data_IF_110986581283
#
_entry.id   IF_110986581283
#
_cell.length_a   1.000
_cell.length_b   1.000
_cell.length_c   1.000
_cell.angle_alpha   90.00
_cell.angle_beta   90.00
_cell.angle_gamma   90.00
#
_symmetry.space_group_name_H-M   'P 1'
#
loop_
_entity.id
_entity.type
_entity.pdbx_description
1 polymer ?
#
# COMPACT_ATOMS: atom_id res chain seq x y z
N UNK A 1 -47.08 47.41 37.57
CA UNK A 1 -47.21 46.35 36.60
C UNK A 1 -46.97 45.80 35.21
N UNK A 2 -47.35 46.90 34.52
CA UNK A 2 -47.33 46.30 32.96
C UNK A 2 -45.44 47.27 32.70
N UNK A 3 -45.19 48.45 33.48
CA UNK A 3 -43.84 48.84 33.30
C UNK A 3 -42.79 47.67 33.85
N UNK A 4 -42.86 47.29 35.12
CA UNK A 4 -41.87 46.79 35.76
C UNK A 4 -41.72 45.47 35.03
N UNK A 5 -43.14 44.84 34.00
CA UNK A 5 -42.90 43.38 33.23
C UNK A 5 -41.65 43.96 32.08
N UNK A 6 -42.15 45.36 31.76
CA UNK A 6 -41.09 45.11 30.80
C UNK A 6 -39.79 45.61 30.36
N UNK A 7 -39.36 46.08 32.13
CA UNK A 7 -38.16 46.21 32.35
C UNK A 7 -37.57 44.72 32.55
N UNK A 8 -38.29 44.12 33.28
CA UNK A 8 -37.63 42.57 33.39
C UNK A 8 -37.77 41.95 32.09
N UNK A 9 -37.99 42.31 30.93
CA UNK A 9 -38.06 41.67 29.77
C UNK A 9 -36.51 42.21 29.25
N UNK A 10 -36.44 43.59 29.16
CA UNK A 10 -35.75 44.51 28.67
C UNK A 10 -34.20 43.96 29.69
N UNK A 11 -34.02 43.68 30.92
CA UNK A 11 -33.20 43.25 31.09
C UNK A 11 -32.71 41.76 30.87
N UNK A 12 -33.22 40.96 30.55
CA UNK A 12 -33.51 39.21 30.41
C UNK A 12 -32.87 39.57 28.81
N UNK A 13 -33.36 40.24 27.67
CA UNK A 13 -32.98 40.56 26.39
C UNK A 13 -31.34 40.96 26.42
N UNK A 14 -31.37 42.15 27.35
CA UNK A 14 -29.71 42.83 27.81
C UNK A 14 -28.84 41.79 27.84
N UNK A 15 -29.18 40.67 29.02
CA UNK A 15 -28.23 39.75 29.43
C UNK A 15 -28.05 38.99 28.40
N UNK A 16 -29.05 38.43 27.28
CA UNK A 16 -28.83 37.86 26.74
C UNK A 16 -28.16 38.33 24.90
N UNK A 17 -27.99 39.57 24.80
CA UNK A 17 -27.60 40.26 24.13
C UNK A 17 -25.76 40.11 24.50
N UNK A 18 -25.69 40.40 25.94
CA UNK A 18 -24.45 40.31 26.02
C UNK A 18 -23.78 39.24 26.35
N UNK A 19 -24.36 38.32 26.50
CA UNK A 19 -23.99 36.36 26.29
C UNK A 19 -23.31 36.28 25.02
N UNK A 20 -24.77 36.66 23.83
CA UNK A 20 -24.71 36.23 22.68
C UNK A 20 -23.26 36.59 22.10
N UNK A 21 -22.65 38.20 22.75
CA UNK A 21 -21.74 38.94 21.98
C UNK A 21 -20.58 38.28 22.07
N UNK A 22 -20.33 38.32 23.71
CA UNK A 22 -19.15 37.05 24.20
C UNK A 22 -19.00 35.70 23.37
N UNK A 23 -20.04 34.72 23.10
CA UNK A 23 -20.02 33.57 22.47
C UNK A 23 -19.22 34.08 21.15
N UNK A 24 -20.01 35.26 20.75
CA UNK A 24 -19.46 35.41 19.23
C UNK A 24 -18.46 35.87 18.83
N UNK A 25 -17.72 36.72 19.61
CA UNK A 25 -16.43 36.93 20.42
C UNK A 25 -15.49 35.43 20.46
N UNK A 26 -16.03 34.65 21.23
CA UNK A 26 -15.07 32.78 21.44
C UNK A 26 -15.39 32.51 20.06
N UNK A 27 -16.04 32.33 19.37
CA UNK A 27 -16.30 32.08 18.39
C UNK A 27 -15.48 32.66 17.11
N UNK A 28 -15.44 33.74 17.22
CA UNK A 28 -14.33 34.61 15.91
C UNK A 28 -12.87 34.35 16.35
N UNK A 29 -12.50 34.04 17.61
CA UNK A 29 -11.09 33.43 18.32
C UNK A 29 -10.84 32.17 17.83
N UNK A 30 -11.63 31.20 18.49
CA UNK A 30 -11.87 30.11 17.64
C UNK A 30 -11.36 29.73 16.24
N UNK A 31 -12.06 30.57 15.42
CA UNK A 31 -11.95 30.63 13.70
C UNK A 31 -11.11 31.08 13.46
N UNK A 32 -10.29 32.10 14.32
CA UNK A 32 -9.39 32.69 13.56
C UNK A 32 -7.77 31.58 13.90
N UNK A 33 -7.84 30.83 15.41
CA UNK A 33 -6.93 29.59 15.81
C UNK A 33 -6.91 28.72 14.59
N UNK A 34 -8.13 28.11 14.33
CA UNK A 34 -8.33 27.02 13.30
C UNK A 34 -7.89 27.59 11.59
N UNK A 35 -7.63 29.02 11.73
CA UNK A 35 -7.17 29.28 10.26
C UNK A 35 -5.47 29.23 10.41
N UNK A 36 -5.39 29.66 11.19
CA UNK A 36 -3.75 29.51 11.61
C UNK A 36 -3.27 27.88 11.80
N UNK A 37 -4.01 26.92 12.22
CA UNK A 37 -3.81 25.65 12.71
C UNK A 37 -3.57 24.92 10.99
N UNK A 38 -4.59 25.32 10.17
CA UNK A 38 -4.87 24.98 8.69
C UNK A 38 -3.81 25.82 7.92
N UNK A 39 -3.14 26.94 8.14
CA UNK A 39 -2.20 26.98 7.29
C UNK A 39 -0.72 26.60 7.91
N UNK A 40 -0.50 26.35 8.95
CA UNK A 40 0.70 25.67 9.37
C UNK A 40 0.49 23.96 8.72
N UNK A 41 -0.57 23.35 8.68
CA UNK A 41 -0.81 22.13 7.99
C UNK A 41 -0.55 22.00 6.89
N UNK A 42 -1.08 23.04 6.10
CA UNK A 42 -0.86 23.25 4.43
C UNK A 42 0.48 23.14 4.09
N UNK A 43 1.85 24.24 5.42
CA UNK A 43 3.02 24.34 4.99
C UNK A 43 3.59 22.78 5.42
N UNK A 44 3.50 22.03 6.57
CA UNK A 44 3.89 20.91 6.51
C UNK A 44 3.71 20.10 5.11
N UNK A 45 2.76 19.66 4.47
CA UNK A 45 2.38 19.00 3.66
C UNK A 45 2.97 19.24 2.54
N UNK A 46 2.99 20.43 1.97
CA UNK A 46 3.93 21.49 1.00
C UNK A 46 5.52 20.82 1.39
N UNK A 47 5.94 20.78 2.94
CA UNK A 47 7.18 20.39 2.73
C UNK A 47 7.44 18.82 2.57
N UNK A 48 6.66 17.94 2.92
CA UNK A 48 6.50 16.66 2.84
C UNK A 48 6.43 15.79 1.63
N UNK A 49 5.42 16.91 0.83
CA UNK A 49 5.18 16.61 -0.87
C UNK A 49 7.05 16.74 -1.28
N UNK A 50 7.43 18.02 -0.82
CA UNK A 50 8.80 17.97 -1.58
C UNK A 50 9.77 17.24 -1.30
N UNK A 51 9.87 16.74 -0.10
CA UNK A 51 10.32 15.29 0.30
C UNK A 51 10.34 14.47 -0.49
N UNK A 52 8.96 14.04 -0.60
CA UNK A 52 8.77 12.82 -1.78
C UNK A 52 9.22 12.88 -2.99
N UNK A 53 9.24 13.96 -3.85
CA UNK A 53 9.53 14.41 -5.03
C UNK A 53 10.57 14.33 -4.98
N UNK A 54 11.66 14.84 -4.02
CA UNK A 54 12.96 14.36 -3.82
C UNK A 54 13.82 13.08 -3.85
N UNK A 55 12.79 12.40 -3.58
CA UNK A 55 12.89 10.23 -2.67
C UNK A 55 12.75 10.34 -3.93
N UNK A 56 11.78 10.65 -5.02
CA UNK A 56 11.51 10.18 -6.70
C UNK A 56 12.41 10.30 -7.63
N UNK A 57 12.75 11.68 -7.42
CA UNK A 57 13.80 12.37 -7.92
C UNK A 57 15.10 11.17 -8.51
N UNK A 58 15.75 11.13 -6.52
CA UNK A 58 16.68 10.18 -6.53
C UNK A 58 16.80 8.53 -6.22
N UNK A 59 15.39 7.80 -6.97
CA UNK A 59 14.73 6.61 -7.37
C UNK A 59 15.07 6.05 -8.60
N UNK A 60 14.45 7.44 -9.51
CA UNK A 60 14.37 7.48 -10.42
C UNK A 60 15.76 7.57 -11.41
N UNK A 61 16.69 8.52 -10.91
CA UNK A 61 17.96 8.89 -11.14
C UNK A 61 18.94 7.66 -11.00
N UNK A 62 18.74 6.75 -9.53
CA UNK A 62 19.51 5.42 -9.17
C UNK A 62 18.93 3.95 -10.50
N UNK A 63 17.75 4.37 -11.07
CA UNK A 63 16.97 3.39 -11.39
C UNK A 63 17.52 3.44 -13.38
N UNK A 64 17.60 4.61 -13.67
CA UNK A 64 17.87 4.81 -14.83
C UNK A 64 19.49 5.04 -15.15
N UNK A 65 20.03 5.07 -13.81
CA UNK A 65 21.55 4.86 -14.39
C UNK A 65 22.42 3.13 -14.19
N UNK A 66 20.97 2.71 -13.18
CA UNK A 66 21.43 1.56 -12.97
C UNK A 66 21.11 0.20 -14.03
N UNK A 67 21.37 -0.01 -14.94
CA UNK A 67 21.38 -0.95 -16.00
C UNK A 67 21.75 -2.65 -15.15
N UNK A 68 21.93 -2.81 -14.41
CA UNK A 68 21.92 -4.17 -13.77
C UNK A 68 20.50 -4.47 -13.45
N UNK A 69 20.05 -5.90 -14.34
CA UNK A 69 18.87 -6.81 -14.35
C UNK A 69 18.85 -7.35 -12.86
N UNK A 70 19.64 -8.15 -12.46
CA UNK A 70 19.51 -8.29 -10.77
C UNK A 70 19.13 -7.76 -9.90
N UNK A 71 19.70 -6.17 -10.15
CA UNK A 71 19.55 -5.17 -9.01
C UNK A 71 18.31 -4.60 -8.56
N UNK A 72 17.66 -4.62 -10.31
CA UNK A 72 16.15 -3.98 -10.01
C UNK A 72 15.22 -4.77 -9.93
N UNK A 73 15.60 -6.35 -10.46
CA UNK A 73 14.28 -7.20 -9.46
C UNK A 73 14.47 -7.46 -8.17
N UNK A 74 15.89 -6.94 -8.06
CA UNK A 74 15.87 -6.75 -6.44
C UNK A 74 15.00 -6.02 -5.64
N UNK A 75 15.35 -5.30 -6.20
CA UNK A 75 14.32 -3.78 -6.09
C UNK A 75 13.08 -4.07 -6.07
N UNK A 76 12.59 -4.68 -7.30
CA UNK A 76 11.26 -5.10 -7.56
C UNK A 76 10.40 -6.01 -6.10
N UNK A 77 11.01 -6.83 -6.10
CA UNK A 77 10.92 -8.26 -5.17
C UNK A 77 10.75 -7.38 -3.84
N UNK A 78 11.91 -6.35 -3.18
CA UNK A 78 12.22 -5.85 -2.11
C UNK A 78 11.27 -5.49 -1.43
N UNK A 79 10.12 -4.62 -2.24
CA UNK A 79 8.36 -4.04 -1.80
C UNK A 79 7.54 -4.82 -1.42
N UNK A 80 7.79 -6.49 -0.96
CA UNK A 80 7.31 -7.05 -0.54
C UNK A 80 7.75 -8.22 0.55
N UNK A 81 8.61 -7.68 0.99
CA UNK A 81 9.10 -8.25 2.37
C UNK A 81 8.48 -6.88 3.25
N UNK A 82 8.71 -7.70 4.43
CA UNK A 82 8.61 -6.67 5.95
C UNK A 82 9.25 -6.10 6.28
N UNK A 83 8.78 -4.85 6.62
CA UNK A 83 10.03 -3.89 6.71
C UNK A 83 9.68 -3.28 8.13
N UNK A 84 9.37 -4.13 9.20
CA UNK A 84 9.07 -3.89 10.64
C UNK A 84 10.05 -4.00 11.40
N UNK A 85 10.66 -5.62 11.51
CA UNK A 85 11.33 -6.72 12.09
C UNK A 85 12.71 -7.24 11.28
N UNK A 86 13.02 -7.92 12.72
CA UNK A 86 13.98 -8.50 11.92
C UNK A 86 14.10 -10.18 11.77
N UNK A 87 12.59 -9.99 11.16
CA UNK A 87 12.01 -12.04 10.69
C UNK A 87 12.96 -12.34 9.49
N UNK A 88 12.32 -13.98 9.32
CA UNK A 88 12.98 -14.00 7.98
C UNK A 88 12.07 -13.14 7.04
N UNK A 89 11.21 -12.66 6.81
CA UNK A 89 10.35 -12.24 6.37
C UNK A 89 10.67 -10.60 5.87
N UNK A 90 11.96 -10.28 6.00
CA UNK A 90 12.52 -8.86 5.75
C UNK A 90 13.62 -9.20 4.96
N UNK A 91 13.76 -10.66 4.36
CA UNK A 91 14.93 -11.22 3.25
C UNK A 91 14.24 -11.37 2.23
N UNK A 92 14.86 -11.56 1.08
CA UNK A 92 15.07 -12.37 -0.12
C UNK A 92 15.57 -13.31 -0.21
N UNK A 93 14.55 -14.35 -0.83
CA UNK A 93 14.86 -15.33 -1.18
C UNK A 93 15.73 -15.92 -2.74
N UNK A 94 17.38 -15.41 -2.98
CA UNK A 94 17.56 -16.09 -3.94
C UNK A 94 17.82 -17.15 -4.45
N UNK A 95 17.23 -17.92 -5.25
CA UNK A 95 17.27 -19.29 -5.78
C UNK A 95 18.05 -19.05 -6.84
N UNK A 96 18.10 -19.97 -7.77
CA UNK A 96 18.83 -20.70 -9.00
C UNK A 96 18.51 -19.56 -10.25
N UNK A 97 17.56 -18.90 -10.27
CA UNK A 97 16.42 -18.48 -11.50
C UNK A 97 15.63 -17.58 -11.10
N UNK A 98 15.06 -17.38 -9.67
CA UNK A 98 13.96 -16.34 -9.35
C UNK A 98 14.58 -15.61 -8.05
N UNK A 99 13.52 -14.40 -7.64
CA UNK A 99 14.35 -13.34 -6.63
C UNK A 99 12.46 -13.64 -5.66
N UNK A 100 12.38 -13.99 -4.50
CA UNK A 100 11.31 -14.63 -3.80
C UNK A 100 11.53 -13.23 -2.82
N UNK A 101 10.07 -13.12 -2.55
CA UNK A 101 9.92 -12.31 -1.42
C UNK A 101 8.18 -12.27 -0.92
N UNK A 102 8.19 -12.34 0.41
CA UNK A 102 6.80 -12.54 1.26
C UNK A 102 6.93 -11.69 2.73
N UNK A 103 5.63 -11.09 2.72
CA UNK A 103 5.55 -10.92 4.15
C UNK A 103 4.41 -11.14 4.81
N UNK A 104 3.80 -12.91 4.62
CA UNK A 104 2.96 -12.92 4.85
C UNK A 104 1.52 -13.36 4.50
N UNK A 105 1.44 -11.92 3.75
CA UNK A 105 -0.28 -11.41 3.41
C UNK A 105 -0.29 -11.18 1.60
N UNK A 106 1.19 -11.08 1.02
CA UNK A 106 1.40 -11.16 -0.33
C UNK A 106 2.77 -11.65 -0.61
N UNK A 107 3.00 -12.41 -1.50
CA UNK A 107 4.58 -12.82 -1.74
C UNK A 107 4.77 -12.55 -3.68
N UNK A 108 5.67 -12.74 -3.86
CA UNK A 108 6.80 -12.06 -5.26
C UNK A 108 7.04 -13.64 -5.59
N UNK A 109 7.52 -13.93 -7.02
CA UNK A 109 8.46 -14.17 -7.86
C UNK A 109 8.81 -13.56 -8.81
N UNK A 110 10.06 -13.10 -8.97
CA UNK A 110 10.48 -12.52 -9.80
C UNK A 110 11.84 -13.31 -10.91
N UNK A 111 11.61 -13.86 -12.28
CA UNK A 111 12.00 -14.70 -12.70
C UNK A 111 13.38 -13.87 -13.41
N UNK A 112 14.66 -14.23 -13.02
CA UNK A 112 15.81 -13.53 -13.08
C UNK A 112 17.02 -14.61 -13.80
N UNK A 113 17.39 -14.55 -15.05
CA UNK A 113 18.63 -15.50 -15.45
C UNK A 113 20.04 -14.77 -15.00
N UNK A 114 19.94 -13.52 -14.32
CA UNK A 114 21.26 -12.64 -14.27
C UNK A 114 21.67 -13.10 -13.20
N UNK A 115 21.25 -13.74 -11.64
CA UNK A 115 21.47 -13.73 -10.71
C UNK A 115 23.02 -14.43 -10.58
N UNK A 116 24.26 -13.75 -10.59
CA UNK A 116 25.24 -13.80 -10.02
C UNK A 116 25.43 -15.66 -9.15
N UNK A 117 26.48 -15.97 -9.89
CA UNK A 117 26.39 -17.73 -9.06
C UNK A 117 26.69 -18.16 -7.70
N UNK A 118 27.44 -16.50 -6.91
CA UNK A 118 27.93 -16.79 -5.39
C UNK A 118 26.47 -16.15 -4.57
N UNK A 119 25.28 -15.73 -5.50
CA UNK A 119 24.34 -15.35 -4.67
C UNK A 119 23.39 -16.07 -5.19
N UNK A 120 23.07 -17.28 -5.48
CA UNK A 120 22.23 -18.96 -5.56
C UNK A 120 21.98 -19.50 -4.73
N UNK A 121 21.28 -19.65 -4.06
CA UNK A 121 20.65 -20.38 -2.88
C UNK A 121 21.14 -19.58 -1.70
N UNK A 122 20.95 -18.44 -1.58
CA UNK A 122 21.21 -17.49 -0.37
C UNK A 122 20.01 -16.31 -0.03
N UNK A 123 19.90 -15.91 1.31
CA UNK A 123 19.01 -14.84 1.12
C UNK A 123 19.60 -13.44 1.65
N UNK A 124 19.10 -12.18 1.13
CA UNK A 124 19.66 -10.92 1.42
C UNK A 124 18.79 -10.71 1.88
N UNK A 125 18.77 -9.37 3.03
CA UNK A 125 17.99 -8.28 3.49
C UNK A 125 17.56 -7.44 2.64
N UNK A 126 16.09 -7.23 2.42
CA UNK A 126 15.46 -6.31 1.20
C UNK A 126 15.99 -5.05 1.54
N UNK A 127 16.87 -4.23 2.60
CA UNK A 127 17.12 -2.96 2.15
C UNK A 127 18.72 -3.06 1.55
N UNK A 128 19.57 -4.10 0.94
CA UNK A 128 20.70 -4.17 0.42
C UNK A 128 21.00 -3.78 -0.83
N UNK A 129 21.18 -2.94 -1.39
CA UNK A 129 21.39 -2.06 -2.17
C UNK A 129 22.79 -2.34 -3.27
N UNK A 130 23.89 -2.64 -2.36
CA UNK A 130 25.27 -2.71 -2.67
C UNK A 130 26.54 -3.74 -2.19
N UNK A 131 26.89 -4.69 -2.80
CA UNK A 131 28.04 -5.41 -2.26
C UNK A 131 27.21 -6.80 -1.59
N UNK A 132 26.41 -6.96 -2.13
CA UNK A 132 25.46 -7.94 -2.10
C UNK A 132 25.93 -9.39 -1.60
N UNK A 133 27.27 -9.80 -1.98
CA UNK A 133 27.83 -11.01 -1.71
C UNK A 133 28.54 -11.02 -0.25
N UNK A 134 28.80 -9.83 0.31
CA UNK A 134 29.01 -9.48 1.75
C UNK A 134 27.86 -9.39 2.70
N UNK A 135 26.68 -9.92 1.97
CA UNK A 135 25.06 -9.37 2.35
C UNK A 135 24.40 -10.58 2.28
N UNK A 136 25.18 -11.82 2.19
CA UNK A 136 24.22 -12.90 2.05
C UNK A 136 23.98 -13.68 3.33
N UNK A 137 23.00 -14.64 3.60
CA UNK A 137 22.70 -15.78 4.70
C UNK A 137 22.73 -16.73 4.19
N UNK A 138 22.87 -17.88 4.68
CA UNK A 138 22.63 -19.57 3.79
C UNK A 138 21.60 -20.66 4.65
N UNK A 139 21.54 -20.14 6.64
CA UNK A 139 20.59 -20.80 7.25
C UNK A 139 20.01 -19.29 7.59
N UNK A 140 18.38 -19.75 6.92
CA UNK A 140 17.49 -18.64 7.66
C UNK A 140 16.34 -19.67 7.47
N UNK A 141 15.41 -19.26 8.73
CA UNK A 141 14.31 -19.76 8.85
C UNK A 141 13.43 -18.94 7.89
N UNK A 142 13.61 -18.75 6.74
CA UNK A 142 12.30 -18.40 5.54
C UNK A 142 11.22 -19.21 5.61
N UNK A 143 10.05 -18.72 5.59
CA UNK A 143 8.79 -19.59 5.56
C UNK A 143 9.07 -20.21 4.22
N UNK A 144 8.78 -21.43 4.07
CA UNK A 144 8.67 -22.30 2.80
C UNK A 144 7.66 -22.04 1.99
N UNK A 145 7.60 -20.98 1.55
CA UNK A 145 6.26 -20.45 0.41
C UNK A 145 6.81 -20.87 -1.09
N UNK A 146 5.96 -22.22 -1.42
CA UNK A 146 5.97 -22.73 -3.00
C UNK A 146 5.36 -21.74 -3.59
N UNK A 147 5.67 -20.20 -3.63
CA UNK A 147 4.81 -19.56 -5.03
C UNK A 147 4.14 -20.38 -6.35
N UNK A 148 5.28 -21.36 -6.76
CA UNK A 148 4.73 -21.81 -7.93
C UNK A 148 3.82 -23.06 -7.76
N UNK A 149 3.60 -23.96 -6.58
CA UNK A 149 2.57 -24.56 -6.06
C UNK A 149 1.10 -23.87 -5.90
N UNK A 150 1.36 -23.09 -5.33
CA UNK A 150 0.31 -22.00 -5.00
C UNK A 150 -0.50 -21.50 -6.30
N UNK A 151 0.36 -20.89 -7.33
CA UNK A 151 -0.26 -20.75 -8.69
C UNK A 151 -0.48 -21.51 -9.29
N UNK A 152 0.11 -22.90 -9.38
CA UNK A 152 -0.69 -23.56 -10.04
C UNK A 152 -1.94 -23.80 -9.91
N UNK A 153 -2.11 -24.13 -8.75
CA UNK A 153 -3.53 -24.43 -7.95
C UNK A 153 -4.40 -23.47 -8.27
N UNK A 154 -4.07 -22.37 -8.07
CA UNK A 154 -5.03 -21.02 -8.53
C UNK A 154 -5.23 -21.14 -9.87
N UNK A 155 -4.15 -21.60 -10.90
CA UNK A 155 -4.54 -21.38 -12.61
C UNK A 155 -5.19 -22.68 -12.86
N UNK A 156 -5.44 -23.68 -11.31
CA UNK A 156 -6.46 -24.98 -12.01
C UNK A 156 -7.60 -25.09 -11.64
N UNK A 157 -7.92 -24.10 -10.65
CA UNK A 157 -9.45 -24.17 -9.99
C UNK A 157 -9.57 -22.48 -9.77
N UNK A 158 -9.49 -21.47 -11.07
CA UNK A 158 -9.96 -20.55 -11.15
C UNK A 158 -11.39 -19.98 -11.84
N UNK A 159 -12.04 -19.01 -11.41
CA UNK A 159 -13.52 -18.87 -11.33
C UNK A 159 -13.72 -17.89 -12.85
N UNK A 160 -12.65 -16.61 -12.09
CA UNK A 160 -12.42 -15.23 -13.97
C UNK A 160 -10.95 -15.36 -13.86
N UNK A 161 -10.35 -15.33 -14.95
CA UNK A 161 -9.01 -14.78 -15.40
C UNK A 161 -9.40 -13.47 -17.01
N UNK A 162 -8.71 -12.58 -16.45
CA UNK A 162 -8.63 -11.29 -17.03
C UNK A 162 -6.91 -11.40 -17.29
N UNK A 163 -7.18 -10.49 -18.78
CA UNK A 163 -6.10 -10.27 -19.10
C UNK A 163 -5.66 -8.65 -19.25
N UNK A 164 -4.87 -8.10 -18.84
CA UNK A 164 -4.72 -6.84 -18.60
C UNK A 164 -3.63 -5.97 -18.50
N UNK A 165 -3.56 -4.77 -18.32
CA UNK A 165 -1.68 -3.89 -17.88
C UNK A 165 -2.70 -3.56 -16.69
N UNK A 166 -0.76 -2.40 -16.27
CA UNK A 166 -1.68 -2.38 -14.55
C UNK A 166 -2.31 -0.81 -15.08
N UNK A 167 -2.89 -0.47 -16.18
CA UNK A 167 -3.62 1.34 -16.27
C UNK A 167 -4.87 0.29 -16.81
N UNK A 168 -5.36 -0.64 -17.64
CA UNK A 168 -6.59 -1.29 -17.86
C UNK A 168 -6.70 -2.12 -16.38
N UNK A 169 -6.14 -2.62 -15.88
CA UNK A 169 -6.78 -3.22 -14.10
C UNK A 169 -7.74 -2.77 -13.90
N UNK A 170 -7.72 -1.13 -13.53
CA UNK A 170 -8.60 -0.27 -12.65
C UNK A 170 -9.80 0.00 -13.65
N UNK A 171 -9.84 -0.48 -14.55
CA UNK A 171 -11.42 -0.17 -15.86
C UNK A 171 -11.94 -1.74 -16.20
N UNK A 172 -11.62 -2.94 -15.92
CA UNK A 172 -11.95 -3.89 -15.79
C UNK A 172 -12.91 -4.39 -14.58
N UNK A 173 -12.10 -3.84 -13.82
CA UNK A 173 -12.57 -3.97 -12.04
C UNK A 173 -13.90 -2.64 -11.79
N UNK A 174 -15.07 -2.77 -10.98
CA UNK A 174 -15.63 -1.90 -10.60
C UNK A 174 -15.06 -2.13 -9.19
N UNK A 175 -14.38 -0.96 -8.88
CA UNK A 175 -13.58 -0.52 -7.56
C UNK A 175 -14.50 0.48 -6.44
N UNK A 176 -14.70 -0.09 -5.20
CA UNK A 176 -15.01 0.77 -4.27
C UNK A 176 -14.34 0.69 -3.65
N UNK A 177 -14.07 1.95 -2.98
CA UNK A 177 -13.26 2.16 -1.52
C UNK A 177 -13.68 2.35 -0.19
N UNK A 178 -13.54 1.60 0.92
CA UNK A 178 -13.63 2.13 2.08
C UNK A 178 -12.45 1.70 3.25
N UNK A 179 -12.13 2.07 4.25
CA UNK A 179 -11.44 1.79 5.67
C UNK A 179 -11.97 1.04 6.44
N UNK A 180 -11.05 0.68 7.30
CA UNK A 180 -11.06 0.14 8.45
C UNK A 180 -9.60 -0.06 9.27
N UNK A 181 -9.52 0.59 10.43
CA UNK A 181 -8.32 -0.13 10.77
C UNK A 181 -7.17 0.73 10.44
N UNK A 182 -7.15 1.81 10.05
CA UNK A 182 -6.31 2.71 9.04
C UNK A 182 -5.95 1.69 7.36
N UNK A 183 -6.62 0.68 7.75
CA UNK A 183 -5.97 -0.31 6.26
C UNK A 183 -7.03 0.34 5.19
N UNK A 184 -6.63 0.91 4.00
CA UNK A 184 -7.65 1.27 2.97
C UNK A 184 -8.00 -0.09 2.25
N UNK A 185 -8.81 -0.44 1.73
CA UNK A 185 -9.49 -1.88 1.37
C UNK A 185 -10.33 -1.04 -0.13
N UNK A 186 -10.07 -1.94 -1.24
CA UNK A 186 -10.42 -1.84 -2.56
C UNK A 186 -11.26 -2.92 -2.68
N UNK A 187 -12.48 -2.64 -3.06
CA UNK A 187 -13.41 -4.12 -3.04
C UNK A 187 -13.84 -4.20 -4.70
N UNK A 188 -13.43 -5.21 -4.90
CA UNK A 188 -13.46 -5.51 -6.52
C UNK A 188 -14.16 -6.64 -6.98
N UNK A 189 -15.26 -5.66 -7.67
CA UNK A 189 -16.58 -6.01 -8.41
C UNK A 189 -17.56 -6.49 -6.90
N UNK A 190 -17.53 -5.64 -5.65
CA UNK A 190 -18.54 -6.33 -4.76
C UNK A 190 -17.87 -7.66 -3.92
N UNK A 191 -16.80 -8.24 -4.75
CA UNK A 191 -16.50 -10.16 -4.70
C UNK A 191 -15.72 -9.84 -3.69
N UNK A 192 -14.31 -9.40 -3.83
CA UNK A 192 -12.86 -8.86 -3.17
C UNK A 192 -12.70 -8.07 -2.89
N UNK A 193 -11.95 -8.04 -1.44
CA UNK A 193 -11.97 -7.30 -0.28
C UNK A 193 -9.88 -7.49 -1.03
N UNK A 194 -9.27 -6.27 -0.93
CA UNK A 194 -7.97 -6.11 -1.00
C UNK A 194 -7.44 -5.16 -0.05
N UNK A 195 -6.76 -5.27 0.54
CA UNK A 195 -5.20 -4.23 0.77
C UNK A 195 -4.94 -3.09 -0.25
N UNK A 196 -5.62 -2.01 -0.22
CA UNK A 196 -4.70 -1.41 -1.55
C UNK A 196 -3.51 -1.00 -1.79
N UNK A 197 -2.77 -1.08 -0.71
CA UNK A 197 -1.53 -0.24 -0.80
C UNK A 197 -0.70 -1.65 -1.29
N UNK A 198 -1.06 -2.90 -1.16
CA UNK A 198 -0.75 -4.44 -1.50
C UNK A 198 -1.00 -4.27 -3.14
N UNK A 199 -2.17 -3.95 -3.37
CA UNK A 199 -2.62 -3.83 -4.92
C UNK A 199 -2.20 -3.30 -5.97
N UNK A 200 -1.49 -1.77 -5.08
CA UNK A 200 -0.61 -0.63 -5.74
C UNK A 200 0.99 -1.41 -6.54
N UNK A 201 1.51 -1.51 -5.13
CA UNK A 201 2.67 -2.24 -5.38
C UNK A 201 2.80 -3.78 -6.34
N UNK A 202 1.98 -4.30 -6.62
CA UNK A 202 1.83 -5.06 -7.55
C UNK A 202 1.74 -5.08 -8.71
N UNK A 203 0.82 -4.44 -9.27
CA UNK A 203 0.38 -2.99 -10.38
C UNK A 203 2.12 -2.00 -10.57
N UNK A 204 2.47 -1.46 -9.84
CA UNK A 204 3.83 -1.11 -9.92
C UNK A 204 5.09 -2.10 -10.03
N UNK A 205 4.77 -3.30 -10.19
CA UNK A 205 5.80 -4.29 -10.68
C UNK A 205 5.89 -4.57 -12.11
N UNK A 206 5.07 -4.57 -12.28
CA UNK A 206 4.75 -4.78 -13.69
C UNK A 206 5.16 -3.50 -14.39
N UNK A 207 5.96 -3.23 -15.36
CA UNK A 207 5.99 -2.65 -16.22
C UNK A 207 4.37 -1.96 -16.56
N UNK A 208 4.49 -0.73 -17.15
CA UNK A 208 2.97 -0.10 -17.05
C UNK A 208 2.48 -0.27 -18.80
N UNK A 209 3.03 -1.20 -19.91
CA UNK A 209 2.77 -1.74 -20.86
C UNK A 209 2.98 -2.98 -21.02
N UNK A 210 3.29 -3.86 -19.72
CA UNK A 210 3.26 -5.13 -19.96
C UNK A 210 1.96 -5.82 -19.41
N UNK A 211 1.35 -6.54 -20.45
CA UNK A 211 0.07 -7.12 -19.99
C UNK A 211 0.21 -8.67 -18.96
N UNK A 212 -0.83 -8.83 -18.02
CA UNK A 212 -0.55 -9.52 -17.16
C UNK A 212 -1.75 -10.55 -17.53
N UNK A 213 -1.98 -11.62 -16.94
CA UNK A 213 -3.13 -12.10 -16.77
C UNK A 213 -3.66 -12.24 -14.93
N UNK A 214 -4.59 -12.41 -14.31
CA UNK A 214 -5.14 -11.76 -13.20
C UNK A 214 -5.93 -13.31 -13.11
N UNK A 215 -5.95 -13.96 -12.41
CA UNK A 215 -6.65 -15.04 -11.76
C UNK A 215 -7.78 -15.16 -10.34
N UNK A 216 -8.68 -15.50 -10.31
CA UNK A 216 -9.71 -15.26 -9.42
C UNK A 216 -10.02 -16.64 -8.85
N UNK A 217 -10.01 -17.38 -7.75
CA UNK A 217 -10.50 -18.86 -7.01
C UNK A 217 -11.73 -17.98 -6.88
N UNK A 218 -11.96 -17.43 -5.59
CA UNK A 218 -12.93 -17.22 -5.09
C UNK A 218 -12.82 -16.18 -4.15
N UNK A 219 -13.89 -15.36 -3.66
CA UNK A 219 -13.55 -14.51 -2.52
C UNK A 219 -12.58 -14.38 -1.37
N UNK A 220 -12.64 -16.00 -0.80
CA UNK A 220 -11.79 -15.82 0.67
C UNK A 220 -10.50 -16.99 -0.11
N UNK A 221 -10.07 -16.67 -1.17
CA UNK A 221 -8.63 -17.37 -1.74
C UNK A 221 -8.05 -16.26 -2.44
N UNK A 222 -6.76 -16.52 -2.38
CA UNK A 222 -5.70 -15.98 -3.27
C UNK A 222 -5.99 -15.16 -4.67
N UNK A 223 -5.23 -14.00 -4.79
CA UNK A 223 -5.47 -13.91 -6.46
C UNK A 223 -4.15 -13.50 -6.71
N UNK A 224 -3.88 -14.49 -8.31
CA UNK A 224 -2.72 -14.35 -8.67
C UNK A 224 -2.72 -13.49 -9.76
N UNK A 225 -1.76 -12.53 -9.36
CA UNK A 225 -1.24 -11.95 -10.87
C UNK A 225 -0.09 -12.19 -11.15
N UNK A 226 -0.08 -12.63 -12.69
CA UNK A 226 1.31 -13.67 -13.62
C UNK A 226 1.02 -12.81 -14.72
N UNK A 227 2.68 -12.98 -15.55
CA UNK A 227 3.03 -12.95 -16.34
C UNK A 227 4.18 -14.09 -16.77
N UNK A 228 5.07 -13.80 -17.76
CA UNK A 228 6.15 -15.08 -18.17
C UNK A 228 7.49 -14.76 -17.20
N UNK A 229 7.75 -13.42 -16.38
CA UNK A 229 8.41 -12.98 -15.69
C UNK A 229 8.56 -13.15 -14.01
N UNK A 230 6.81 -12.25 -13.64
CA UNK A 230 6.58 -12.45 -11.95
C UNK A 230 5.29 -12.65 -11.82
N UNK A 231 5.23 -13.54 -10.60
CA UNK A 231 4.28 -14.30 -10.03
C UNK A 231 3.90 -13.48 -8.94
N UNK A 232 2.83 -12.74 -8.94
CA UNK A 232 2.43 -12.25 -7.49
C UNK A 232 1.27 -12.91 -6.86
N UNK A 233 1.15 -12.91 -5.41
CA UNK A 233 -0.22 -13.68 -4.86
C UNK A 233 -0.50 -12.52 -3.66
N UNK A 234 -1.56 -12.24 -3.66
CA UNK A 234 -2.05 -11.67 -3.06
C UNK A 234 -3.25 -12.15 -2.09
N UNK A 235 -2.93 -12.68 -0.59
CA UNK A 235 -4.35 -12.63 0.03
C UNK A 235 -5.47 -11.70 0.42
N UNK A 236 -6.58 -11.76 -0.06
CA UNK A 236 -7.85 -11.04 0.27
C UNK A 236 -8.04 -10.47 1.85
N UNK A 237 -8.88 -9.44 2.47
CA UNK A 237 -9.18 -8.71 3.51
C UNK A 237 -10.72 -9.60 3.83
N UNK A 238 -10.86 -10.15 5.02
CA UNK A 238 -12.14 -10.95 4.93
C UNK A 238 -12.89 -9.95 5.58
N UNK A 239 -14.03 -9.56 5.35
CA UNK A 239 -15.40 -8.21 5.68
C UNK A 239 -16.13 -9.19 5.98
N UNK A 240 -16.09 -8.79 7.30
CA UNK A 240 -17.28 -9.30 8.17
C UNK A 240 -18.69 -8.28 7.52
N UNK A 241 -19.63 -8.89 6.81
CA UNK A 241 -20.78 -8.09 6.79
C UNK A 241 -21.29 -7.95 8.63
N UNK A 242 -21.99 -7.19 9.40
CA UNK A 242 -22.43 -7.08 10.12
C UNK A 242 -24.06 -7.30 9.63
N UNK A 243 -24.64 -8.63 9.75
CA UNK A 243 -25.87 -8.58 9.48
C UNK A 243 -26.59 -7.93 10.75
N UNK A 244 -26.95 -6.68 9.86
CA UNK A 244 -27.94 -6.32 10.51
C UNK A 244 -29.63 -6.42 10.16
#
# INVERSE_FOLDING_TARGET
>A
MILEELEKELKLLTNKAEKLEREHSELEEQIYDLEIEKNDIESELDEINHKINIIRQNINDFVNNNTDPFVMDFIKASFFCEQRYETGLSYLKITNNEIIACDGYRAIAVKNNDIPNNLKNTFIKWNVRTSFAEKTERDMRYPNIDIKQIAKNVMENYIYKIRTDSNGFYKVFNIEYTSSNDVNIMILNDYIALNQKYLEIALNTFDKLENFDVYIVNKLREILLINNRISIIILPILLHKNED
#
